data_IF_707686153013
#
_entry.id   IF_707686153013
#
_cell.length_a   1.000
_cell.length_b   1.000
_cell.length_c   1.000
_cell.angle_alpha   90.00
_cell.angle_beta   90.00
_cell.angle_gamma   90.00
#
_symmetry.space_group_name_H-M   'P 1'
#
loop_
_entity.id
_entity.type
_entity.pdbx_description
1 polymer ?
#
# COMPACT_ATOMS: atom_id res chain seq x y z
N UNK A 1 -10.49 -12.52 -20.71
CA UNK A 1 -8.97 -13.31 -20.13
C UNK A 1 -9.68 -13.63 -18.41
N UNK A 2 -9.39 -14.68 -18.23
CA UNK A 2 -9.27 -14.98 -16.94
C UNK A 2 -8.11 -14.81 -15.97
N UNK A 3 -8.09 -13.84 -14.91
CA UNK A 3 -7.52 -13.03 -14.08
C UNK A 3 -6.16 -14.25 -14.19
N UNK A 4 -6.38 -15.40 -12.62
CA UNK A 4 -6.48 -15.71 -11.79
C UNK A 4 -5.38 -17.04 -13.44
N UNK A 5 -6.08 -17.28 -14.33
CA UNK A 5 -4.50 -18.21 -15.19
C UNK A 5 -4.31 -17.72 -16.21
N UNK A 6 -3.70 -16.02 -16.24
CA UNK A 6 -2.92 -15.46 -16.78
C UNK A 6 -1.45 -15.91 -16.57
N UNK A 7 -0.55 -16.96 -17.26
CA UNK A 7 0.86 -16.32 -16.61
C UNK A 7 1.37 -14.99 -16.51
N UNK A 8 0.78 -14.07 -17.20
CA UNK A 8 1.50 -12.85 -16.86
C UNK A 8 1.26 -12.05 -15.67
N UNK A 9 0.23 -12.42 -15.54
CA UNK A 9 -0.70 -12.00 -14.22
C UNK A 9 0.23 -12.55 -12.69
N UNK A 10 0.45 -14.21 -12.97
CA UNK A 10 1.13 -14.54 -11.94
C UNK A 10 2.49 -14.17 -11.69
N UNK A 11 3.07 -13.92 -12.77
CA UNK A 11 4.80 -13.20 -12.84
C UNK A 11 4.42 -12.02 -12.21
N UNK A 12 3.40 -11.19 -12.55
CA UNK A 12 3.36 -9.78 -12.32
C UNK A 12 3.18 -9.78 -10.71
N UNK A 13 1.99 -10.67 -10.20
CA UNK A 13 1.66 -10.58 -8.54
C UNK A 13 3.18 -11.35 -8.00
N UNK A 14 3.77 -12.24 -8.27
CA UNK A 14 5.13 -12.48 -7.49
C UNK A 14 6.10 -11.20 -7.39
N UNK A 15 5.88 -9.98 -7.86
CA UNK A 15 7.01 -9.49 -7.78
C UNK A 15 6.54 -8.45 -6.28
N UNK A 16 4.60 -8.88 -5.94
CA UNK A 16 4.25 -7.74 -4.70
C UNK A 16 4.74 -8.08 -3.41
N UNK A 17 5.45 -9.39 -3.22
CA UNK A 17 6.04 -10.43 -1.06
C UNK A 17 7.20 -9.23 -0.81
N UNK A 18 8.53 -8.71 -1.85
CA UNK A 18 9.05 -8.13 -1.70
C UNK A 18 8.74 -6.61 -0.96
N UNK A 19 8.43 -5.68 -1.67
CA UNK A 19 7.62 -4.18 -1.32
C UNK A 19 6.91 -4.28 -0.68
N UNK A 20 5.75 -5.49 -0.35
CA UNK A 20 5.18 -5.42 0.63
C UNK A 20 5.30 -5.78 2.26
N UNK A 21 6.21 -6.48 2.34
CA UNK A 21 7.03 -6.90 3.04
C UNK A 21 7.88 -5.55 3.72
N UNK A 22 8.19 -5.14 2.75
CA UNK A 22 9.27 -3.63 2.89
C UNK A 22 8.81 -2.44 3.85
N UNK A 23 7.47 -2.40 3.14
CA UNK A 23 6.51 -1.33 3.37
C UNK A 23 5.46 -1.63 4.92
N UNK A 24 5.50 -2.88 4.86
CA UNK A 24 5.05 -3.59 6.27
C UNK A 24 5.80 -3.34 7.51
N UNK A 25 7.36 -3.50 7.05
CA UNK A 25 8.36 -3.18 7.82
C UNK A 25 8.42 -1.91 8.29
N UNK A 26 8.20 -0.80 7.06
CA UNK A 26 8.53 0.40 7.66
C UNK A 26 7.06 1.14 8.49
N UNK A 27 5.59 0.10 8.18
CA UNK A 27 4.78 0.71 9.00
C UNK A 27 5.26 0.18 10.84
N UNK A 28 5.50 -1.17 10.76
CA UNK A 28 6.32 -1.53 12.00
C UNK A 28 7.33 -0.28 12.81
N UNK A 29 8.17 0.10 12.42
CA UNK A 29 8.90 0.82 12.44
C UNK A 29 8.58 1.99 12.88
N UNK A 30 7.54 2.56 12.31
CA UNK A 30 6.99 3.56 12.43
C UNK A 30 6.15 3.85 13.71
N UNK A 31 5.11 2.39 13.89
CA UNK A 31 4.36 1.99 14.99
C UNK A 31 5.30 2.01 16.08
N UNK A 32 6.33 1.80 16.25
CA UNK A 32 7.38 1.25 17.68
C UNK A 32 7.78 2.68 17.71
N UNK A 33 8.14 3.49 16.84
CA UNK A 33 8.33 4.45 16.97
C UNK A 33 7.61 5.48 17.55
N UNK A 34 6.33 5.54 17.45
CA UNK A 34 4.79 6.28 17.74
C UNK A 34 4.98 5.67 19.25
N UNK A 35 5.12 4.86 19.43
CA UNK A 35 4.75 4.25 20.96
C UNK A 35 6.03 4.68 21.87
N UNK A 36 6.89 4.26 21.46
CA UNK A 36 8.53 5.44 21.73
C UNK A 36 8.15 6.65 21.89
N UNK A 37 7.56 7.77 21.64
CA UNK A 37 7.76 9.00 21.46
C UNK A 37 8.68 9.61 20.69
N UNK A 38 9.19 8.94 18.97
CA UNK A 38 10.46 9.21 18.86
C UNK A 38 10.36 9.73 17.54
N UNK A 39 11.05 11.15 17.42
CA UNK A 39 10.50 11.83 16.03
C UNK A 39 10.93 11.28 14.61
N UNK A 40 11.32 10.42 14.56
CA UNK A 40 12.03 9.25 13.08
C UNK A 40 10.78 8.31 13.13
N UNK A 41 9.11 8.74 13.47
CA UNK A 41 8.41 7.65 13.72
C UNK A 41 7.49 8.20 12.36
N UNK A 42 7.42 9.53 12.71
CA UNK A 42 6.68 10.54 11.48
C UNK A 42 7.40 10.24 9.74
N UNK A 43 8.64 9.99 9.97
CA UNK A 43 9.19 9.96 8.66
C UNK A 43 9.35 8.64 8.19
N UNK A 44 9.02 7.34 9.09
CA UNK A 44 9.11 5.89 8.68
C UNK A 44 7.86 5.53 8.26
N UNK A 45 6.54 6.42 9.19
CA UNK A 45 5.19 6.44 8.58
C UNK A 45 4.96 7.10 7.26
N UNK A 46 5.54 7.47 6.88
CA UNK A 46 5.46 8.77 5.50
C UNK A 46 6.01 7.57 4.51
N UNK A 47 6.89 7.09 4.92
CA UNK A 47 7.56 6.18 3.85
C UNK A 47 6.42 4.85 3.65
N UNK A 48 6.20 4.23 4.90
CA UNK A 48 5.14 3.33 4.94
C UNK A 48 4.07 3.53 4.32
N UNK A 49 3.49 4.56 3.79
CA UNK A 49 2.49 5.19 3.56
C UNK A 49 2.73 5.67 1.89
N UNK A 50 3.45 6.22 2.06
CA UNK A 50 3.81 6.11 0.25
C UNK A 50 4.00 5.26 -0.34
N UNK A 51 4.48 3.70 0.16
CA UNK A 51 4.58 2.54 -0.27
C UNK A 51 3.26 2.09 -0.45
N UNK A 52 2.51 2.18 0.11
CA UNK A 52 0.89 1.29 0.45
C UNK A 52 0.19 2.46 -1.10
N UNK A 53 0.65 3.32 -0.84
CA UNK A 53 -0.05 4.37 -1.93
C UNK A 53 0.47 3.56 -3.90
N UNK A 54 2.04 3.72 -3.81
CA UNK A 54 2.38 3.29 -4.77
C UNK A 54 2.18 1.85 -4.84
N UNK A 55 1.87 0.66 -4.42
CA UNK A 55 1.17 -0.99 -4.84
C UNK A 55 0.24 -0.36 -5.01
N UNK A 56 -0.91 0.23 -4.65
CA UNK A 56 -2.38 0.35 -5.28
C UNK A 56 -1.92 0.89 -6.63
N UNK A 57 -1.45 1.78 -6.75
CA UNK A 57 -1.20 2.43 -8.08
C UNK A 57 -0.64 1.66 -8.95
N UNK A 58 0.39 0.98 -9.05
CA UNK A 58 0.89 -0.31 -9.74
C UNK A 58 0.33 -1.43 -10.18
N UNK A 59 -0.56 -1.73 -9.18
CA UNK A 59 -1.80 -2.95 -9.39
C UNK A 59 -2.68 -1.90 -10.43
N UNK A 60 -3.66 -1.01 -9.76
CA UNK A 60 -4.49 -0.25 -10.51
C UNK A 60 -3.75 -0.14 -12.46
N UNK A 61 -2.65 0.18 -12.49
CA UNK A 61 -2.08 0.14 -13.73
C UNK A 61 -2.24 -0.85 -14.55
N UNK A 62 -1.76 -1.79 -13.64
CA UNK A 62 -1.88 -3.13 -14.52
C UNK A 62 -3.28 -3.66 -15.12
N UNK A 63 -4.20 -3.66 -13.93
CA UNK A 63 -5.70 -3.68 -14.01
C UNK A 63 -6.07 -2.93 -15.25
N UNK A 64 -5.91 -1.58 -15.23
CA UNK A 64 -6.71 -1.01 -16.23
C UNK A 64 -5.59 -1.35 -17.63
N UNK A 65 -4.34 -1.68 -17.88
CA UNK A 65 -3.93 -1.27 -19.04
C UNK A 65 -4.45 -3.01 -19.77
N UNK A 66 -4.33 -4.00 -18.86
CA UNK A 66 -4.54 -5.28 -19.29
C UNK A 66 -6.01 -5.61 -19.36
N UNK A 67 -7.06 -4.70 -19.38
CA UNK A 67 -8.41 -4.69 -19.16
C UNK A 67 -9.14 -5.86 -18.14
N UNK A 68 -8.25 -5.61 -17.14
CA UNK A 68 -8.71 -6.50 -15.93
C UNK A 68 -9.95 -6.65 -15.43
N UNK A 69 -10.58 -5.34 -15.33
CA UNK A 69 -11.50 -4.83 -14.40
C UNK A 69 -13.30 -5.30 -15.00
N UNK A 70 -12.63 -5.68 -16.48
CA UNK A 70 -14.17 -5.94 -16.93
C UNK A 70 -13.78 -7.65 -16.74
N UNK A 71 -13.49 -8.60 -16.23
CA UNK A 71 -13.43 -9.30 -16.18
C UNK A 71 -13.93 -9.81 -14.24
N UNK A 72 -15.54 -10.20 -14.27
CA UNK A 72 -15.95 -10.65 -12.99
C UNK A 72 -15.82 -12.29 -12.25
N UNK A 73 -14.68 -12.06 -12.11
CA UNK A 73 -14.13 -13.41 -10.95
C UNK A 73 -13.75 -12.94 -9.57
N UNK A 74 -13.88 -14.12 -8.41
CA UNK A 74 -13.37 -13.90 -7.06
C UNK A 74 -12.33 -13.18 -7.01
N UNK A 75 -11.28 -13.66 -7.90
CA UNK A 75 -9.53 -12.85 -7.41
C UNK A 75 -9.73 -11.25 -7.85
N UNK A 76 -10.74 -10.49 -8.89
CA UNK A 76 -10.29 -9.38 -9.50
C UNK A 76 -11.45 -8.61 -8.01
N UNK A 77 -12.39 -9.33 -7.39
CA UNK A 77 -13.07 -8.61 -6.50
C UNK A 77 -12.00 -8.03 -5.50
N UNK A 78 -11.08 -9.52 -4.74
CA UNK A 78 -9.99 -9.20 -3.84
C UNK A 78 -9.30 -8.41 -3.93
N UNK A 79 -8.97 -8.00 -5.44
CA UNK A 79 -7.52 -7.08 -5.81
C UNK A 79 -8.25 -5.52 -5.83
N UNK A 80 -9.44 -5.53 -6.15
CA UNK A 80 -10.59 -4.55 -5.97
C UNK A 80 -10.67 -3.67 -4.76
N UNK A 81 -10.97 -4.64 -3.70
CA UNK A 81 -10.88 -4.37 -2.41
C UNK A 81 -9.22 -3.60 -1.78
N UNK A 82 -8.31 -4.48 -2.23
CA UNK A 82 -7.19 -3.96 -1.94
C UNK A 82 -6.70 -2.77 -2.37
N UNK A 83 -6.73 -2.26 -3.77
CA UNK A 83 -6.52 -1.17 -4.35
C UNK A 83 -7.44 -0.34 -3.93
N UNK A 84 -8.87 -0.42 -3.69
CA UNK A 84 -9.45 1.03 -3.14
C UNK A 84 -8.66 0.91 -1.21
N UNK A 85 -8.44 0.19 -0.71
CA UNK A 85 -7.61 -0.14 0.42
C UNK A 85 -6.56 0.94 0.66
N UNK A 86 -5.40 0.61 -0.88
CA UNK A 86 -3.94 1.40 -1.10
C UNK A 86 -4.91 2.70 -1.27
N UNK A 87 -5.52 3.07 -1.91
CA UNK A 87 -5.73 4.60 -2.11
C UNK A 87 -6.57 5.22 -1.62
N UNK A 88 -7.15 4.62 -0.26
CA UNK A 88 -7.67 5.30 0.52
C UNK A 88 -6.95 5.68 1.82
N UNK A 89 -6.09 4.53 2.66
CA UNK A 89 -5.31 4.59 3.69
C UNK A 89 -4.13 5.07 3.30
N UNK A 90 -3.16 5.04 2.37
CA UNK A 90 -1.93 5.19 1.63
C UNK A 90 -2.57 7.09 1.91
N UNK A 91 -3.37 8.31 1.62
CA UNK A 91 -3.42 9.58 1.39
C UNK A 91 -3.69 9.52 2.52
N UNK A 92 -4.80 8.58 3.78
CA UNK A 92 -5.16 9.36 4.76
C UNK A 92 -3.64 9.28 5.72
N UNK A 93 -2.99 8.47 5.55
CA UNK A 93 -2.17 8.66 6.80
C UNK A 93 -0.84 9.38 6.57
N UNK A 94 -0.68 9.71 4.83
CA UNK A 94 -0.16 10.69 4.15
C UNK A 94 -0.70 11.97 5.48
N UNK A 95 -1.48 12.38 4.92
CA UNK A 95 -2.46 13.46 5.50
C UNK A 95 -2.63 13.84 7.01
N UNK A 96 -2.82 12.19 7.93
CA UNK A 96 -2.89 12.25 9.25
C UNK A 96 -1.29 12.69 9.77
N UNK A 97 0.01 12.13 9.44
CA UNK A 97 0.92 11.99 9.85
C UNK A 97 1.90 13.15 9.87
N UNK A 98 1.44 13.84 8.62
CA UNK A 98 1.81 15.29 8.22
C UNK A 98 1.39 15.81 8.73
N UNK A 99 -0.32 16.37 8.93
CA UNK A 99 -0.76 16.93 9.68
C UNK A 99 -0.87 17.08 11.27
N UNK A 100 -0.28 16.04 11.76
CA UNK A 100 0.35 15.88 13.54
C UNK A 100 1.77 15.59 13.65
N UNK A 101 2.43 16.20 12.71
CA UNK A 101 3.67 16.05 12.93
C UNK A 101 4.46 16.44 14.35
N UNK A 102 4.42 17.70 14.41
CA UNK A 102 4.97 18.61 15.34
C UNK A 102 4.40 17.70 16.89
N UNK A 103 3.07 17.74 17.07
CA UNK A 103 2.67 16.73 18.15
C UNK A 103 3.29 15.24 18.33
N UNK A 104 3.50 14.68 17.39
CA UNK A 104 3.86 13.55 17.28
C UNK A 104 5.64 12.90 17.66
N UNK A 105 6.14 14.07 17.40
CA UNK A 105 7.54 14.89 17.50
C UNK A 105 7.66 15.28 18.37
N UNK A 106 6.85 16.13 19.19
CA UNK A 106 6.67 16.30 20.61
C UNK A 106 6.90 15.45 22.11
N UNK A 107 5.92 14.44 21.84
CA UNK A 107 5.24 13.72 22.25
C UNK A 107 6.12 12.89 22.98
#
# INVERSE_FOLDING_TARGET
>A
MHAAKDACYLVFQRNFPAPDGATALFGVISAVGLVRNKDWAVLWGLVAAGGILFLGLIDISYNVWNGMYSSFSAAMLAENMINIVCMTLGPFLIYFLWSNRRKLEAA
#
